data_IF_196759776269
#
_entry.id   IF_196759776269
#
_cell.length_a   1.000
_cell.length_b   1.000
_cell.length_c   1.000
_cell.angle_alpha   90.00
_cell.angle_beta   90.00
_cell.angle_gamma   90.00
#
_symmetry.space_group_name_H-M   'P 1'
#
loop_
_entity.id
_entity.type
_entity.pdbx_description
1 polymer ?
#
# COMPACT_ATOMS: atom_id res chain seq x y z
N UNK A 1 25.20 7.35 47.93
CA UNK A 1 24.18 6.48 47.83
C UNK A 1 23.79 5.53 46.84
N UNK A 2 23.41 4.52 47.00
CA UNK A 2 23.36 3.44 45.86
C UNK A 2 22.65 4.06 44.80
N UNK A 3 21.54 4.60 44.86
CA UNK A 3 21.03 5.45 43.38
C UNK A 3 21.84 6.13 42.72
N UNK A 4 22.75 6.99 43.44
CA UNK A 4 23.16 7.96 42.79
C UNK A 4 25.03 7.00 41.72
N UNK A 5 25.24 6.10 42.69
CA UNK A 5 26.54 5.13 41.84
C UNK A 5 25.89 4.54 40.69
N UNK A 6 24.59 3.89 41.09
CA UNK A 6 23.99 3.03 39.54
C UNK A 6 23.56 3.99 38.17
N UNK A 7 23.48 5.73 38.64
CA UNK A 7 23.02 6.22 38.04
C UNK A 7 23.98 7.02 37.14
N UNK A 8 25.42 6.98 37.96
CA UNK A 8 26.62 7.51 37.44
C UNK A 8 27.20 5.99 36.38
N UNK A 9 26.94 4.93 36.18
CA UNK A 9 27.39 3.93 35.93
C UNK A 9 26.38 4.06 34.73
N UNK A 10 25.59 4.19 34.68
CA UNK A 10 24.65 3.96 33.81
C UNK A 10 25.09 4.92 32.50
N UNK A 11 25.51 6.34 32.86
CA UNK A 11 25.42 7.27 32.09
C UNK A 11 27.03 7.10 31.75
N UNK A 12 28.23 6.59 32.66
CA UNK A 12 29.71 5.90 31.59
C UNK A 12 29.40 5.23 30.89
N UNK A 13 28.64 4.28 30.81
CA UNK A 13 28.29 3.21 29.45
C UNK A 13 27.80 3.51 28.40
N UNK A 14 26.66 4.39 28.58
CA UNK A 14 25.87 4.66 27.70
C UNK A 14 26.67 5.78 26.72
N UNK A 15 28.07 6.74 27.27
CA UNK A 15 28.80 7.12 26.45
C UNK A 15 29.79 6.56 25.52
N UNK A 16 30.18 5.52 26.74
CA UNK A 16 31.23 4.34 26.06
C UNK A 16 30.59 3.35 24.90
N UNK A 17 29.57 3.34 25.16
CA UNK A 17 28.91 2.42 24.03
C UNK A 17 28.79 3.10 22.89
N UNK A 18 28.25 4.21 22.96
CA UNK A 18 27.65 5.81 22.41
C UNK A 18 25.95 4.79 22.01
N UNK A 19 25.62 3.88 22.91
CA UNK A 19 24.00 3.20 22.26
C UNK A 19 23.26 2.90 23.97
N UNK A 20 22.11 2.59 23.76
CA UNK A 20 21.37 2.43 25.16
C UNK A 20 21.46 1.08 25.70
N UNK A 21 22.30 1.02 26.60
CA UNK A 21 22.61 -0.75 27.21
C UNK A 21 21.63 -1.31 28.13
N UNK A 22 21.26 -2.62 27.63
CA UNK A 22 20.82 -3.52 29.00
C UNK A 22 21.70 -3.63 29.82
N UNK A 23 21.43 -3.54 31.26
CA UNK A 23 22.38 -4.19 32.55
C UNK A 23 21.80 -4.78 33.42
N UNK A 24 22.67 -5.52 34.00
CA UNK A 24 21.94 -6.48 35.11
C UNK A 24 23.32 -6.33 36.24
N UNK A 25 22.41 -5.83 37.45
CA UNK A 25 23.56 -5.73 38.61
C UNK A 25 22.98 -6.25 39.82
N UNK A 26 23.85 -6.09 40.99
CA UNK A 26 23.14 -6.47 41.97
C UNK A 26 23.30 -5.47 42.82
N UNK A 27 23.21 -5.50 44.35
CA UNK A 27 23.49 -5.00 45.33
C UNK A 27 24.13 -5.55 46.99
N UNK A 28 24.96 -5.83 47.15
CA UNK A 28 25.40 -6.45 48.67
C UNK A 28 25.85 -5.47 50.00
N UNK A 29 25.63 -5.64 50.54
CA UNK A 29 25.96 -4.55 51.91
C UNK A 29 26.19 -3.43 51.55
N UNK A 30 25.31 -2.77 50.44
CA UNK A 30 25.78 -0.93 49.93
C UNK A 30 26.59 -1.03 48.78
N UNK A 31 27.27 -1.78 48.58
CA UNK A 31 28.36 -2.02 47.07
C UNK A 31 27.26 -2.46 45.65
N UNK A 32 28.05 -1.70 44.80
CA UNK A 32 27.09 -1.90 43.66
C UNK A 32 27.94 -2.74 42.68
N UNK A 33 27.53 -4.35 42.07
CA UNK A 33 27.95 -5.22 41.11
C UNK A 33 27.47 -4.95 40.20
N UNK A 34 28.44 -4.35 39.09
CA UNK A 34 27.81 -5.32 37.61
C UNK A 34 27.62 -6.21 37.12
N UNK A 35 26.95 -6.82 36.61
CA UNK A 35 27.05 -8.67 36.42
C UNK A 35 27.16 -8.45 34.94
N UNK A 36 26.26 -7.76 33.99
CA UNK A 36 26.26 -8.17 32.74
C UNK A 36 25.64 -6.37 32.11
N UNK A 37 26.67 -6.28 30.53
CA UNK A 37 25.93 -5.30 30.23
C UNK A 37 25.97 -5.84 28.60
N UNK A 38 24.39 -5.33 27.81
CA UNK A 38 24.29 -5.39 26.63
C UNK A 38 23.95 -4.78 25.93
N UNK A 39 23.31 -4.43 24.50
CA UNK A 39 23.16 -3.83 23.54
C UNK A 39 21.19 -3.93 23.82
N UNK A 40 20.52 -3.07 24.12
CA UNK A 40 19.41 -3.33 24.68
C UNK A 40 18.44 -3.39 23.35
N UNK A 41 17.54 -4.23 23.87
CA UNK A 41 16.17 -4.52 22.66
C UNK A 41 15.74 -3.64 22.80
N UNK A 42 14.97 -3.20 21.64
CA UNK A 42 14.19 -1.75 21.33
C UNK A 42 13.07 -1.89 20.24
N UNK A 43 11.19 -1.27 20.51
CA UNK A 43 11.18 -1.17 19.26
C UNK A 43 11.17 -0.19 18.61
N UNK A 44 10.59 -0.06 17.01
CA UNK A 44 10.56 0.93 16.20
C UNK A 44 11.02 2.01 16.66
N UNK A 45 9.73 2.60 17.42
CA UNK A 45 9.78 3.92 17.85
C UNK A 45 10.74 4.58 19.16
N UNK A 46 11.25 3.36 20.12
CA UNK A 46 11.87 3.39 20.79
C UNK A 46 13.53 3.89 20.27
N UNK A 47 13.79 3.08 19.11
CA UNK A 47 15.10 2.96 18.71
C UNK A 47 15.33 4.77 17.83
N UNK A 48 14.44 5.31 17.37
CA UNK A 48 14.31 6.03 16.83
C UNK A 48 14.32 7.95 17.95
N UNK A 49 13.67 7.15 19.18
CA UNK A 49 14.27 8.37 20.22
C UNK A 49 14.98 8.67 20.93
N UNK A 50 15.80 7.19 20.76
CA UNK A 50 16.71 6.91 21.76
C UNK A 50 18.10 7.65 20.62
N UNK A 51 18.05 7.44 19.42
CA UNK A 51 18.77 8.05 18.35
C UNK A 51 18.94 9.21 18.25
N UNK A 52 17.64 10.11 18.42
CA UNK A 52 17.46 11.49 18.53
C UNK A 52 17.96 12.33 20.01
N UNK A 53 17.37 11.29 21.23
CA UNK A 53 18.12 11.96 22.88
C UNK A 53 19.67 11.78 22.48
N UNK A 54 20.43 10.83 21.71
CA UNK A 54 21.78 10.67 21.94
C UNK A 54 22.86 11.92 20.85
N UNK A 55 21.78 12.63 19.83
CA UNK A 55 22.23 13.27 19.27
C UNK A 55 21.96 14.68 19.87
N UNK A 56 20.84 14.67 20.64
CA UNK A 56 20.04 15.88 21.54
C UNK A 56 21.97 16.04 22.58
N UNK A 57 22.23 14.87 23.10
CA UNK A 57 23.20 14.77 24.13
C UNK A 57 24.61 15.11 23.66
N UNK A 58 24.57 14.98 22.79
CA UNK A 58 25.87 15.65 22.03
C UNK A 58 26.80 14.06 21.91
N UNK A 59 26.46 12.66 22.16
CA UNK A 59 26.76 11.19 22.36
C UNK A 59 27.05 11.06 20.34
N UNK A 60 26.17 11.38 20.04
CA UNK A 60 26.69 10.91 18.61
C UNK A 60 26.55 11.62 17.67
N UNK A 61 26.43 11.68 16.06
CA UNK A 61 26.44 12.49 14.81
C UNK A 61 24.69 12.16 14.23
N UNK A 62 24.43 13.29 13.62
CA UNK A 62 23.14 12.89 12.70
C UNK A 62 23.45 11.72 11.54
N UNK A 63 24.31 11.53 11.18
CA UNK A 63 24.42 10.30 10.05
C UNK A 63 24.84 9.04 11.56
N UNK A 64 25.76 8.86 12.22
CA UNK A 64 25.88 7.95 13.21
C UNK A 64 24.41 7.21 13.68
N UNK A 65 23.32 8.34 14.54
CA UNK A 65 21.95 8.10 14.46
C UNK A 65 21.26 7.51 13.24
N UNK A 66 21.34 7.70 12.02
CA UNK A 66 20.95 7.19 11.16
C UNK A 66 21.07 5.75 11.03
N UNK A 67 22.07 5.32 10.84
CA UNK A 67 23.21 4.19 10.99
C UNK A 67 22.42 3.35 11.83
N UNK A 68 22.52 3.93 13.03
CA UNK A 68 21.90 2.73 14.47
C UNK A 68 20.53 2.56 13.87
N UNK A 69 19.52 2.99 13.16
CA UNK A 69 18.25 2.53 13.22
C UNK A 69 17.85 1.48 12.03
N UNK A 70 17.40 0.38 12.01
CA UNK A 70 17.66 -0.60 11.19
C UNK A 70 16.03 -0.08 10.18
N UNK A 71 16.22 0.57 8.74
CA UNK A 71 14.84 0.68 8.18
C UNK A 71 14.11 0.17 8.45
N UNK A 72 14.06 -1.63 8.13
CA UNK A 72 12.82 -2.17 7.97
C UNK A 72 12.00 -2.03 9.28
N UNK A 73 12.56 -1.24 10.68
CA UNK A 73 12.13 -1.49 11.40
C UNK A 73 10.97 0.12 11.45
N UNK A 74 11.43 0.97 10.42
CA UNK A 74 10.70 2.10 10.26
C UNK A 74 8.92 1.75 9.35
N UNK A 75 9.06 0.59 8.72
CA UNK A 75 7.81 0.24 8.06
C UNK A 75 6.74 -0.08 9.34
N UNK A 76 7.06 -0.19 10.37
CA UNK A 76 6.00 -0.46 11.38
C UNK A 76 5.60 0.73 11.59
N UNK A 77 5.92 1.89 11.56
CA UNK A 77 5.89 3.30 11.96
C UNK A 77 5.18 3.87 11.09
N UNK A 78 5.12 3.11 10.44
CA UNK A 78 4.32 4.30 8.71
C UNK A 78 2.79 3.40 8.61
N UNK A 79 2.47 2.43 9.43
CA UNK A 79 1.13 1.85 9.66
C UNK A 79 0.48 2.50 11.17
N UNK A 80 -0.93 2.24 10.75
CA UNK A 80 -1.68 2.42 11.85
C UNK A 80 -1.51 1.87 13.01
N UNK A 81 -1.64 1.85 14.39
CA UNK A 81 -0.88 1.11 15.47
C UNK A 81 -2.11 1.26 16.34
N UNK A 82 -2.47 0.06 17.43
CA UNK A 82 -3.81 0.25 18.40
C UNK A 82 -3.61 1.07 19.46
N UNK A 83 -4.11 1.65 20.04
CA UNK A 83 -3.79 2.48 21.15
C UNK A 83 -3.58 1.47 22.30
N UNK A 84 -2.26 2.01 23.10
CA UNK A 84 -1.52 0.98 24.20
C UNK A 84 -2.33 0.61 25.13
N UNK A 85 -3.26 2.03 25.97
CA UNK A 85 -4.16 1.53 26.94
C UNK A 85 -5.39 0.70 26.60
N UNK A 86 -5.90 0.33 25.20
CA UNK A 86 -6.85 0.01 24.95
C UNK A 86 -6.17 -1.76 24.55
N UNK A 87 -5.17 -1.52 24.23
CA UNK A 87 -4.57 -2.95 23.62
C UNK A 87 -4.47 -3.40 24.96
N UNK A 88 -4.06 -3.05 25.95
CA UNK A 88 -3.52 -4.04 27.26
C UNK A 88 -4.52 -4.08 28.01
N UNK A 89 -5.81 -4.17 27.29
CA UNK A 89 -7.42 -4.89 28.11
C UNK A 89 -7.76 -5.79 26.79
N UNK A 90 -7.31 -5.91 26.02
CA UNK A 90 -7.82 -7.16 24.88
C UNK A 90 -6.80 -8.42 25.23
N UNK A 91 -7.86 -9.49 25.00
CA UNK A 91 -7.05 -10.60 25.27
C UNK A 91 -6.85 -11.20 23.83
N UNK A 92 -5.59 -12.37 23.07
CA UNK A 92 -5.49 -12.60 22.15
C UNK A 92 -6.35 -13.73 21.93
N UNK A 93 -7.13 -13.42 20.61
CA UNK A 93 -8.21 -14.40 20.70
C UNK A 93 -7.98 -15.63 19.41
N UNK A 94 -6.60 -15.17 18.75
CA UNK A 94 -6.40 -16.13 18.15
C UNK A 94 -5.10 -15.73 16.95
N UNK A 95 -4.54 -16.55 16.81
CA UNK A 95 -2.79 -16.16 15.74
C UNK A 95 -2.45 -16.65 14.79
N UNK A 96 -1.88 -15.60 13.58
CA UNK A 96 -1.77 -16.10 12.67
C UNK A 96 -0.48 -15.44 12.33
N UNK A 97 -0.18 -15.77 10.64
CA UNK A 97 1.06 -14.47 10.69
C UNK A 97 1.01 -13.36 10.06
N UNK A 98 1.93 -12.40 10.61
CA UNK A 98 2.34 -11.42 10.87
C UNK A 98 2.66 -11.04 9.17
N UNK A 99 1.61 -11.20 8.28
CA UNK A 99 1.86 -11.16 6.53
C UNK A 99 2.02 -9.15 5.71
N UNK A 100 1.05 -8.42 6.56
CA UNK A 100 1.37 -6.82 6.08
C UNK A 100 0.94 -6.48 7.40
N UNK A 101 2.43 -5.54 7.39
CA UNK A 101 1.80 -4.79 9.14
C UNK A 101 0.84 -3.64 9.09
N UNK A 102 0.45 -2.99 10.37
CA UNK A 102 -0.78 -2.24 10.78
C UNK A 102 -1.33 -3.01 11.75
N UNK A 103 -2.38 -1.69 12.39
CA UNK A 103 -3.72 -2.42 12.70
C UNK A 103 -4.97 -2.06 12.56
N UNK A 104 -5.96 -2.90 12.30
CA UNK A 104 -7.22 -2.61 11.49
C UNK A 104 -7.74 -3.45 12.56
N UNK A 105 -9.10 -2.18 12.21
CA UNK A 105 -10.70 -2.71 13.35
C UNK A 105 -11.71 -2.43 12.32
N UNK A 106 -12.84 -3.41 12.73
CA UNK A 106 -13.40 -3.65 11.57
C UNK A 106 -15.38 -4.70 11.83
N UNK A 107 -15.92 -4.11 11.11
CA UNK A 107 -16.76 -5.55 11.03
C UNK A 107 -16.37 -6.67 9.93
N UNK A 108 -16.78 -7.85 10.31
CA UNK A 108 -16.24 -8.96 9.69
C UNK A 108 -17.20 -9.07 8.72
N UNK A 109 -16.38 -9.08 7.48
CA UNK A 109 -17.24 -9.30 6.19
C UNK A 109 -16.42 -10.70 5.35
N UNK A 110 -17.36 -12.25 4.56
CA UNK A 110 -16.54 -13.40 4.75
C UNK A 110 -16.84 -13.06 2.70
N UNK A 111 -17.35 -12.02 1.99
CA UNK A 111 -17.13 -11.83 0.19
C UNK A 111 -16.62 -10.51 0.43
N UNK A 112 -15.83 -10.60 -1.05
CA UNK A 112 -15.46 -9.13 -1.09
C UNK A 112 -16.69 -8.06 -1.65
N UNK A 113 -17.92 -8.84 -2.52
CA UNK A 113 -19.00 -7.91 -2.59
C UNK A 113 -19.60 -7.36 -1.33
N UNK A 114 -20.24 -8.31 -0.23
CA UNK A 114 -20.94 -7.49 0.81
C UNK A 114 -19.42 -6.66 1.10
N UNK A 115 -18.35 -6.67 1.72
CA UNK A 115 -17.52 -5.81 2.05
C UNK A 115 -17.14 -4.36 1.31
N UNK A 116 -17.35 -4.97 -0.03
CA UNK A 116 -17.50 -3.35 -0.81
C UNK A 116 -18.60 -2.98 -0.51
N UNK A 117 -19.60 -3.23 -0.67
CA UNK A 117 -21.21 -2.96 -0.32
C UNK A 117 -20.89 -2.49 1.10
N UNK A 118 -20.32 -2.94 2.02
CA UNK A 118 -20.52 -1.98 3.37
C UNK A 118 -19.45 -0.72 3.40
N UNK A 119 -18.68 -0.88 2.65
CA UNK A 119 -17.30 0.21 2.95
C UNK A 119 -17.93 1.32 1.44
N UNK A 120 -18.44 1.25 0.71
CA UNK A 120 -18.89 2.51 0.15
C UNK A 120 -20.22 2.35 -0.09
N UNK A 121 -21.37 2.18 0.56
CA UNK A 121 -22.62 2.59 0.47
C UNK A 121 -23.05 2.78 2.45
N UNK A 122 -22.77 1.73 3.06
CA UNK A 122 -23.07 2.39 4.25
C UNK A 122 -21.57 2.85 5.09
N UNK A 123 -20.62 3.01 4.20
CA UNK A 123 -19.73 3.83 4.98
C UNK A 123 -18.64 2.69 6.44
N UNK A 124 -19.26 2.38 6.21
CA UNK A 124 -18.58 1.44 7.45
C UNK A 124 -17.35 0.80 7.71
N UNK A 125 -16.38 0.72 8.47
CA UNK A 125 -15.22 -0.46 8.74
C UNK A 125 -15.05 -1.69 8.46
N UNK A 126 -14.34 -2.14 7.85
CA UNK A 126 -14.62 -3.92 7.38
C UNK A 126 -13.45 -4.58 7.07
N UNK A 127 -13.36 -5.88 7.85
CA UNK A 127 -12.47 -6.38 7.37
C UNK A 127 -12.87 -7.82 7.03
N UNK A 128 -12.06 -8.37 5.85
CA UNK A 128 -12.36 -9.17 5.21
C UNK A 128 -11.65 -10.43 5.36
N UNK A 129 -12.37 -11.46 5.85
CA UNK A 129 -12.17 -12.72 6.51
C UNK A 129 -12.42 -13.96 5.26
N UNK A 130 -11.70 -14.33 4.77
CA UNK A 130 -11.53 -15.81 3.54
C UNK A 130 -10.79 -17.13 4.41
N UNK A 131 -11.08 -17.91 3.89
CA UNK A 131 -10.60 -19.52 4.02
C UNK A 131 -8.95 -18.80 3.65
N UNK A 132 -9.46 -18.53 2.04
CA UNK A 132 -8.05 -17.97 1.43
C UNK A 132 -8.53 -17.08 0.12
N UNK A 133 -7.28 -16.18 -0.01
CA UNK A 133 -8.36 -14.96 -1.66
C UNK A 133 -7.49 -15.54 -2.47
N UNK A 134 -8.22 -14.89 -3.13
CA UNK A 134 -8.09 -15.15 -5.13
C UNK A 134 -8.30 -13.72 -5.47
N UNK A 135 -7.81 -13.94 -6.67
CA UNK A 135 -7.83 -12.45 -7.70
C UNK A 135 -9.08 -12.02 -7.78
N UNK A 136 -10.50 -12.55 -7.59
CA UNK A 136 -11.67 -12.41 -7.26
C UNK A 136 -12.01 -11.46 -6.02
N UNK A 137 -10.95 -11.37 -4.98
CA UNK A 137 -11.22 -10.91 -3.67
C UNK A 137 -10.44 -9.09 -3.75
N UNK A 138 -10.12 -8.90 -4.61
CA UNK A 138 -8.78 -7.86 -4.73
C UNK A 138 -9.85 -6.26 -4.51
N UNK A 139 -10.69 -6.18 -5.01
CA UNK A 139 -11.53 -5.02 -4.77
C UNK A 139 -12.18 -5.02 -3.18
N UNK A 140 -12.32 -6.25 -2.57
CA UNK A 140 -13.17 -6.25 -1.65
C UNK A 140 -11.44 -6.33 -0.35
N UNK A 141 -10.59 -6.89 -0.71
CA UNK A 141 -9.38 -6.46 -0.20
C UNK A 141 -8.81 -4.63 -0.15
N UNK A 142 -9.48 -4.52 -1.25
CA UNK A 142 -9.14 -2.88 -1.34
C UNK A 142 -10.15 -1.75 -0.31
N UNK A 143 -10.56 -2.22 -0.59
CA UNK A 143 -12.19 -2.03 0.52
C UNK A 143 -11.82 -1.46 1.57
N UNK A 144 -11.69 -3.62 2.46
CA UNK A 144 -11.23 -3.40 3.94
C UNK A 144 -10.35 -2.57 4.26
N UNK A 145 -10.03 -2.20 6.00
CA UNK A 145 -9.19 -1.34 6.80
C UNK A 145 -8.48 -3.09 7.01
N UNK A 146 -8.73 -4.17 6.76
CA UNK A 146 -7.69 -5.52 7.27
C UNK A 146 -8.42 -6.95 6.53
N UNK A 147 -7.26 -7.67 6.32
CA UNK A 147 -7.09 -8.71 5.77
C UNK A 147 -6.87 -9.79 6.79
N UNK A 148 -7.63 -11.40 7.00
CA UNK A 148 -7.68 -12.32 7.58
C UNK A 148 -7.92 -13.55 7.08
N UNK A 149 -6.76 -14.37 6.93
CA UNK A 149 -7.52 -15.44 6.39
C UNK A 149 -7.14 -17.10 7.05
N UNK A 150 -7.80 -17.61 7.25
CA UNK A 150 -7.34 -19.13 7.83
C UNK A 150 -6.41 -20.11 7.40
N UNK A 151 -6.47 -19.80 5.86
CA UNK A 151 -5.17 -20.34 5.43
C UNK A 151 -4.31 -19.61 4.49
N UNK A 152 -2.45 -19.61 4.12
CA UNK A 152 -1.81 -19.22 3.46
C UNK A 152 -0.33 -18.56 3.91
N UNK A 153 0.52 -18.84 3.39
CA UNK A 153 1.69 -18.11 4.24
C UNK A 153 2.01 -16.64 3.53
N UNK A 154 3.22 -16.40 3.88
CA UNK A 154 3.93 -15.38 3.54
C UNK A 154 3.92 -15.13 1.94
N UNK A 155 3.76 -15.95 1.36
CA UNK A 155 4.32 -16.07 0.03
C UNK A 155 2.29 -16.16 -0.89
N UNK A 156 2.04 -16.38 0.17
CA UNK A 156 0.19 -16.59 -0.05
C UNK A 156 -0.49 -15.11 -1.29
N UNK A 157 -1.64 -15.33 -1.80
CA UNK A 157 -1.83 -14.19 -2.47
C UNK A 157 -2.49 -13.06 -2.12
N UNK A 158 -2.98 -13.76 -0.54
CA UNK A 158 -3.39 -12.69 0.27
C UNK A 158 -2.30 -11.78 0.95
N UNK A 159 -1.11 -12.28 1.71
CA UNK A 159 0.07 -11.61 2.15
C UNK A 159 0.59 -11.10 0.99
N UNK A 160 0.51 -11.14 -0.36
CA UNK A 160 1.54 -10.30 -1.16
C UNK A 160 1.21 -9.49 -1.73
N UNK A 161 -0.66 -9.97 -1.76
CA UNK A 161 -1.26 -8.08 -2.29
C UNK A 161 -1.62 -7.27 -1.21
N UNK A 162 -2.06 -7.62 0.02
CA UNK A 162 -2.08 -6.59 0.85
C UNK A 162 -0.83 -6.15 1.32
N UNK A 163 0.37 -6.47 0.94
CA UNK A 163 1.70 -5.43 1.11
C UNK A 163 1.61 -4.76 0.34
N UNK A 164 1.49 -5.26 -1.47
CA UNK A 164 1.76 -3.99 -1.67
C UNK A 164 0.12 -2.88 -2.11
N UNK A 165 -1.20 -3.29 -1.31
CA UNK A 165 -1.73 -2.04 -0.85
C UNK A 165 -1.31 -1.00 0.19
N UNK A 166 -0.42 -1.69 1.22
CA UNK A 166 -0.24 -1.61 2.26
C UNK A 166 -1.64 -1.75 3.17
N UNK A 167 -2.44 -2.64 2.87
CA UNK A 167 -3.77 -3.16 3.83
C UNK A 167 -2.94 -4.08 4.90
N UNK A 168 -3.41 -4.13 6.27
CA UNK A 168 -3.30 -4.86 7.14
C UNK A 168 -3.46 -5.96 6.84
N UNK A 169 -2.61 -6.91 7.15
CA UNK A 169 -2.92 -8.12 7.03
C UNK A 169 -2.76 -9.60 7.95
N UNK A 170 -3.38 -10.63 8.36
CA UNK A 170 -2.78 -11.79 9.41
C UNK A 170 -3.49 -12.81 8.41
N UNK A 171 -2.49 -13.26 7.78
CA UNK A 171 -2.84 -14.47 7.20
C UNK A 171 -2.54 -16.23 7.85
N UNK A 172 -2.90 -17.22 7.42
CA UNK A 172 -2.47 -18.36 8.01
C UNK A 172 -3.09 -18.71 9.28
N UNK A 173 -4.49 -17.86 9.77
CA UNK A 173 -4.47 -18.23 11.16
C UNK A 173 -5.48 -19.79 11.29
N UNK A 174 -4.89 -20.52 11.40
CA UNK A 174 -5.17 -22.08 11.58
C UNK A 174 -6.64 -22.09 12.68
N UNK A 175 -6.25 -21.37 13.13
CA UNK A 175 -7.50 -21.88 14.57
C UNK A 175 -8.55 -21.01 14.01
N UNK A 176 -9.00 -20.20 13.03
CA UNK A 176 -10.38 -19.93 12.45
C UNK A 176 -11.23 -21.27 11.38
N UNK A 177 -12.19 -21.38 11.82
CA UNK A 177 -12.95 -21.87 10.89
C UNK A 177 -13.78 -21.21 10.50
N UNK A 178 -13.28 -21.18 8.75
CA UNK A 178 -14.71 -20.08 7.99
C UNK A 178 -15.75 -21.38 7.97
N UNK A 179 -16.99 -20.58 7.82
CA UNK A 179 -18.59 -21.26 7.37
C UNK A 179 -18.75 -19.97 6.55
N UNK A 180 -19.22 -20.40 5.21
CA UNK A 180 -19.89 -19.19 4.23
C UNK A 180 -21.41 -19.47 4.17
N UNK A 181 -21.92 -20.93 4.96
CA UNK A 181 -23.02 -20.96 4.33
C UNK A 181 -24.38 -20.25 5.36
N UNK A 182 -23.52 -19.86 6.93
CA UNK A 182 -24.12 -19.23 8.22
C UNK A 182 -23.05 -17.98 8.13
N UNK A 183 -22.15 -17.48 7.53
CA UNK A 183 -21.72 -16.61 7.19
C UNK A 183 -21.04 -16.40 9.07
N UNK A 184 -20.28 -16.70 8.94
CA UNK A 184 -19.40 -17.08 10.00
C UNK A 184 -18.35 -17.31 10.27
N UNK A 185 -17.14 -17.16 11.15
CA UNK A 185 -16.44 -18.22 11.92
C UNK A 185 -16.24 -18.86 13.57
N UNK A 186 -15.52 -20.44 13.12
CA UNK A 186 -15.38 -20.47 14.56
C UNK A 186 -14.07 -20.50 15.08
N UNK A 187 -13.66 -20.01 16.56
CA UNK A 187 -12.20 -20.24 17.36
C UNK A 187 -12.92 -20.31 18.80
N UNK A 188 -12.23 -21.72 19.07
CA UNK A 188 -11.87 -22.24 20.46
C UNK A 188 -13.75 -22.13 21.25
N UNK A 189 -14.98 -22.38 20.70
CA UNK A 189 -15.92 -22.32 20.89
C UNK A 189 -16.86 -21.36 20.86
N UNK A 190 -16.15 -20.03 20.29
CA UNK A 190 -16.81 -18.93 20.44
C UNK A 190 -16.80 -18.83 18.34
N UNK A 191 -17.88 -18.06 18.33
CA UNK A 191 -18.65 -17.98 17.21
C UNK A 191 -18.60 -16.41 16.95
N UNK A 192 -18.60 -16.18 15.78
CA UNK A 192 -17.97 -14.67 15.39
C UNK A 192 -18.76 -14.61 13.85
N UNK A 193 -19.89 -13.81 13.90
CA UNK A 193 -20.70 -13.57 12.77
C UNK A 193 -20.90 -12.48 11.95
N UNK A 194 -20.79 -12.26 10.48
CA UNK A 194 -20.90 -11.05 9.66
C UNK A 194 -21.37 -9.74 10.38
N UNK A 195 -21.05 -8.53 10.62
CA UNK A 195 -21.62 -8.02 11.43
C UNK A 195 -20.71 -7.45 12.75
N UNK A 196 -20.33 -9.12 13.19
CA UNK A 196 -19.23 -8.25 14.51
C UNK A 196 -17.94 -7.86 14.05
N UNK A 197 -17.41 -6.61 15.71
CA UNK A 197 -16.03 -6.38 14.93
C UNK A 197 -15.06 -7.09 15.58
N UNK A 198 -14.57 -7.31 14.92
CA UNK A 198 -12.93 -7.80 15.02
C UNK A 198 -11.50 -6.79 14.95
N UNK A 199 -10.92 -6.94 16.27
CA UNK A 199 -9.60 -6.05 15.41
C UNK A 199 -8.09 -7.23 15.43
N UNK A 200 -7.65 -6.89 14.30
CA UNK A 200 -6.23 -7.77 13.09
C UNK A 200 -4.70 -6.64 13.69
N UNK A 201 -4.22 -7.12 14.35
CA UNK A 201 -2.60 -6.70 14.29
C UNK A 201 -1.57 -7.19 13.46
N UNK A 202 -1.26 -6.84 11.66
CA UNK A 202 -0.76 -7.40 10.82
C UNK A 202 0.53 -7.42 11.04
N UNK A 203 0.87 -6.45 12.27
CA UNK A 203 3.23 -6.49 12.64
C UNK A 203 2.88 -7.73 13.45
N UNK A 204 2.27 -8.13 14.50
CA UNK A 204 2.40 -9.10 15.17
C UNK A 204 1.63 -10.71 15.28
N UNK A 205 0.84 -10.67 14.20
CA UNK A 205 -0.30 -11.70 13.53
C UNK A 205 -1.41 -12.28 14.91
N UNK A 206 -1.51 -11.27 15.57
CA UNK A 206 -2.53 -11.43 17.34
C UNK A 206 -3.92 -11.09 16.06
N UNK A 207 -4.97 -11.43 16.31
CA UNK A 207 -6.07 -11.51 16.30
C UNK A 207 -7.06 -11.41 17.61
N UNK A 208 -8.24 -10.10 17.71
CA UNK A 208 -8.47 -9.74 18.96
C UNK A 208 -10.00 -9.37 18.76
N UNK A 209 -11.22 -10.02 19.49
CA UNK A 209 -12.12 -9.73 19.53
C UNK A 209 -12.73 -8.00 19.60
N UNK A 210 -13.62 -8.05 19.27
CA UNK A 210 -14.61 -6.46 19.82
C UNK A 210 -13.56 -5.14 18.80
N UNK A 211 -14.05 -4.03 19.19
CA UNK A 211 -13.64 -2.67 18.77
C UNK A 211 -12.10 -2.53 19.65
N UNK A 212 -10.76 -2.73 19.11
CA UNK A 212 -9.64 -1.26 19.53
C UNK A 212 -9.85 -0.53 18.81
N UNK A 213 -9.23 0.52 19.65
CA UNK A 213 -9.28 1.82 18.69
C UNK A 213 -7.56 1.75 18.18
N UNK A 214 -7.86 2.63 16.98
CA UNK A 214 -6.10 3.05 16.66
C UNK A 214 -6.19 4.14 16.38
N UNK A 215 -4.82 4.57 16.69
CA UNK A 215 -4.28 5.50 15.65
C UNK A 215 -3.71 5.24 14.78
N UNK A 216 -3.74 7.05 13.85
CA UNK A 216 -3.02 6.62 12.63
C UNK A 216 -1.44 6.80 12.99
N UNK A 217 -0.74 6.48 11.91
CA UNK A 217 0.49 6.54 11.53
C UNK A 217 1.40 7.81 11.83
N UNK A 218 1.62 8.22 13.02
CA UNK A 218 2.66 9.95 13.46
C UNK A 218 3.76 10.25 12.77
N UNK A 219 3.16 10.76 11.93
CA UNK A 219 4.64 11.25 11.04
C UNK A 219 5.67 12.67 12.00
N UNK A 220 5.28 12.33 13.20
CA UNK A 220 5.97 13.91 14.09
C UNK A 220 6.52 13.50 15.19
N UNK A 221 6.64 14.40 15.66
CA UNK A 221 8.26 14.44 17.00
C UNK A 221 9.19 13.89 16.26
N UNK A 222 10.07 12.95 17.08
CA UNK A 222 11.31 12.41 16.82
C UNK A 222 11.66 11.61 15.54
N UNK A 223 10.28 11.10 14.87
CA UNK A 223 10.03 10.61 13.76
C UNK A 223 10.44 11.49 12.52
N UNK A 224 9.50 12.90 12.63
CA UNK A 224 10.01 13.46 11.40
C UNK A 224 11.34 14.35 11.77
N UNK A 225 11.59 15.15 12.92
CA UNK A 225 13.59 14.98 13.41
C UNK A 225 14.26 14.28 12.56
N UNK A 226 14.03 12.86 12.93
CA UNK A 226 14.97 11.80 12.61
C UNK A 226 14.64 11.79 10.89
N UNK A 227 14.03 11.91 10.43
CA UNK A 227 13.66 11.81 8.91
C UNK A 227 14.59 12.90 8.17
N UNK A 228 13.81 14.32 8.82
CA UNK A 228 14.76 15.37 8.39
C UNK A 228 16.23 15.43 7.98
N UNK A 229 16.86 14.70 9.21
CA UNK A 229 18.56 14.37 8.90
C UNK A 229 18.78 13.29 7.82
N UNK A 230 17.65 12.55 7.78
CA UNK A 230 18.00 11.84 6.85
C UNK A 230 17.74 12.25 5.38
N UNK A 231 16.79 13.21 5.07
CA UNK A 231 16.75 13.88 4.21
C UNK A 231 18.21 15.64 3.98
N UNK A 232 18.36 15.82 4.74
CA UNK A 232 19.75 16.11 5.05
C UNK A 232 20.96 15.92 4.10
N UNK A 233 20.91 14.30 4.41
CA UNK A 233 22.15 13.71 4.70
C UNK A 233 22.03 13.03 2.54
N UNK A 234 21.23 11.84 2.74
CA UNK A 234 20.71 11.53 1.29
C UNK A 234 20.60 12.39 0.33
N UNK A 235 21.67 11.73 -0.52
CA UNK A 235 22.12 12.44 -2.34
C UNK A 235 20.58 12.54 -3.40
N UNK A 236 20.06 10.92 -2.73
CA UNK A 236 19.29 10.60 -3.84
C UNK A 236 18.15 11.03 -3.46
N UNK A 237 17.19 11.41 -4.76
CA UNK A 237 15.48 11.76 -4.42
C UNK A 237 14.86 10.60 -4.76
N UNK A 238 13.86 10.65 -4.06
CA UNK A 238 13.20 9.45 -3.72
C UNK A 238 11.35 10.04 -4.63
N UNK A 239 11.27 9.29 -5.78
CA UNK A 239 10.14 9.89 -6.91
C UNK A 239 8.99 8.50 -6.52
N UNK A 240 7.93 8.60 -6.94
CA UNK A 240 6.70 7.57 -6.78
C UNK A 240 6.20 7.62 -7.87
N UNK A 241 5.61 6.57 -8.23
CA UNK A 241 4.49 6.29 -9.34
C UNK A 241 2.97 6.97 -8.79
N UNK A 242 2.77 7.60 -10.07
CA UNK A 242 1.17 8.61 -9.22
C UNK A 242 0.41 8.17 -10.28
N UNK A 243 -0.65 8.10 -11.18
CA UNK A 243 -1.33 8.41 -12.32
C UNK A 243 -2.59 9.06 -12.53
N UNK A 244 -2.91 9.61 -11.15
CA UNK A 244 -4.01 10.34 -10.99
C UNK A 244 -3.47 11.78 -10.45
N UNK A 245 -4.52 13.01 -10.25
CA UNK A 245 -4.09 14.17 -9.87
C UNK A 245 -4.10 13.64 -7.89
N UNK A 246 -4.81 13.35 -7.94
CA UNK A 246 -5.25 12.56 -6.29
C UNK A 246 -3.96 11.71 -5.32
N UNK A 247 -3.76 10.85 -6.72
CA UNK A 247 -2.49 10.38 -5.93
C UNK A 247 -0.80 10.91 -6.00
N UNK A 248 -0.91 11.94 -6.99
CA UNK A 248 0.15 12.61 -6.44
C UNK A 248 0.43 13.64 -6.06
N UNK A 249 -0.61 14.32 -5.33
CA UNK A 249 -1.02 15.52 -4.28
C UNK A 249 -0.73 14.26 -2.69
N UNK A 250 -1.45 13.22 -2.54
CA UNK A 250 -1.05 12.31 -1.86
C UNK A 250 0.60 11.64 -1.50
N UNK A 251 0.85 11.32 -2.58
CA UNK A 251 2.45 11.55 -2.77
C UNK A 251 3.29 12.63 -2.54
N UNK A 252 3.18 13.75 -2.44
CA UNK A 252 4.11 15.01 -2.20
C UNK A 252 3.82 15.25 -0.48
N UNK A 253 2.65 14.84 0.19
CA UNK A 253 2.20 14.42 1.42
C UNK A 253 2.70 13.73 2.17
N UNK A 254 3.35 12.22 1.61
CA UNK A 254 4.22 11.77 2.41
C UNK A 254 6.06 12.08 1.61
N UNK A 255 6.34 12.85 1.68
CA UNK A 255 7.73 13.80 0.82
C UNK A 255 8.16 12.81 -0.18
N UNK A 256 7.46 12.56 -1.28
CA UNK A 256 7.81 12.29 -2.27
C UNK A 256 8.27 13.71 -3.47
N UNK A 257 9.51 13.27 -3.99
CA UNK A 257 10.17 14.57 -4.83
C UNK A 257 10.50 14.36 -6.31
N UNK A 258 9.08 13.92 -6.70
CA UNK A 258 8.29 13.69 -8.23
C UNK A 258 7.56 12.77 -8.46
N UNK A 259 7.26 12.57 -9.71
CA UNK A 259 6.75 11.23 -9.69
C UNK A 259 7.43 10.29 -11.05
N UNK A 260 7.89 9.26 -10.54
CA UNK A 260 9.37 8.81 -11.51
C UNK A 260 8.56 7.85 -12.46
N UNK A 261 7.06 7.64 -12.27
CA UNK A 261 5.84 7.17 -13.45
C UNK A 261 5.23 7.39 -13.26
N UNK A 262 4.28 7.93 -14.44
CA UNK A 262 3.26 7.99 -14.72
C UNK A 262 2.69 7.54 -16.13
N UNK A 263 1.70 6.54 -15.83
CA UNK A 263 1.34 5.57 -16.75
C UNK A 263 -0.30 5.82 -16.99
N UNK A 264 0.14 6.20 -18.39
CA UNK A 264 -0.94 7.32 -19.15
C UNK A 264 -2.26 5.91 -19.54
N UNK A 265 -2.07 4.87 -19.16
CA UNK A 265 -3.25 3.62 -19.56
C UNK A 265 -3.89 3.55 -18.72
N UNK A 266 -3.27 4.02 -17.78
CA UNK A 266 -4.46 3.79 -16.34
C UNK A 266 -5.60 4.85 -16.19
N UNK A 267 -5.26 6.06 -17.36
CA UNK A 267 -6.16 7.42 -17.18
C UNK A 267 -7.26 6.92 -17.68
N UNK A 268 -6.97 5.82 -18.97
CA UNK A 268 -8.28 5.18 -20.40
C UNK A 268 -9.11 4.28 -19.27
N UNK A 269 -9.14 4.04 -18.51
CA UNK A 269 -10.05 2.67 -17.97
C UNK A 269 -11.46 3.40 -16.99
N UNK A 270 -11.30 4.49 -17.18
CA UNK A 270 -12.20 4.99 -16.34
C UNK A 270 -13.75 4.86 -17.83
N UNK A 271 -14.83 4.57 -16.57
CA UNK A 271 -16.44 4.33 -17.34
C UNK A 271 -16.51 5.26 -18.78
N UNK A 272 -15.98 6.55 -18.32
CA UNK A 272 -16.30 7.92 -19.44
C UNK A 272 -15.22 7.64 -20.28
N UNK A 273 -14.69 7.25 -20.38
CA UNK A 273 -13.44 7.15 -21.03
C UNK A 273 -12.70 6.25 -22.14
N UNK A 274 -13.18 4.65 -21.38
CA UNK A 274 -12.92 3.50 -22.11
C UNK A 274 -13.21 3.78 -23.88
N UNK A 275 -14.90 4.11 -24.24
CA UNK A 275 -15.64 4.08 -25.10
C UNK A 275 -15.09 4.64 -26.25
N UNK A 276 -14.12 6.16 -26.05
CA UNK A 276 -13.59 6.93 -27.02
C UNK A 276 -12.11 6.17 -27.18
N UNK A 277 -11.61 5.20 -26.47
CA UNK A 277 -10.39 4.39 -26.81
C UNK A 277 -10.79 3.25 -27.09
N UNK A 278 -11.88 2.49 -27.20
CA UNK A 278 -12.34 1.53 -28.15
C UNK A 278 -12.78 1.51 -29.35
N UNK A 279 -13.40 2.98 -29.75
CA UNK A 279 -13.39 4.10 -31.01
C UNK A 279 -12.40 4.55 -31.49
N UNK A 280 -11.09 4.68 -31.42
CA UNK A 280 -9.50 4.53 -31.77
C UNK A 280 -9.14 3.44 -31.95
N UNK A 281 -9.40 2.46 -31.06
CA UNK A 281 -8.74 1.16 -31.72
C UNK A 281 -9.28 0.57 -32.67
N UNK A 282 -10.88 0.35 -33.04
CA UNK A 282 -11.19 -0.13 -34.05
C UNK A 282 -11.81 0.83 -35.47
N UNK A 283 -11.25 2.45 -35.25
CA UNK A 283 -10.89 3.05 -36.11
C UNK A 283 -9.94 2.35 -37.45
N UNK A 284 -10.79 2.42 -39.08
CA UNK A 284 -10.15 1.63 -39.87
C UNK A 284 -8.60 2.76 -40.33
N UNK A 285 -9.48 3.84 -40.23
CA UNK A 285 -8.81 5.14 -41.02
C UNK A 285 -8.36 6.22 -40.51
N UNK A 286 -6.82 6.94 -40.36
CA UNK A 286 -6.32 8.14 -39.82
C UNK A 286 -7.33 9.02 -38.98
N UNK A 287 -7.96 9.34 -40.30
CA UNK A 287 -9.35 10.69 -39.94
C UNK A 287 -10.16 9.99 -38.77
N UNK A 288 -10.91 8.67 -38.86
CA UNK A 288 -11.76 8.11 -37.84
C UNK A 288 -10.99 8.13 -36.46
N UNK A 289 -9.57 7.58 -36.52
CA UNK A 289 -8.73 7.48 -35.36
C UNK A 289 -7.84 8.58 -34.61
N UNK A 290 -7.82 9.94 -35.88
CA UNK A 290 -8.03 11.70 -34.94
C UNK A 290 -9.16 12.08 -34.26
N UNK A 291 -10.50 11.46 -35.20
CA UNK A 291 -11.66 11.78 -34.07
C UNK A 291 -11.80 11.50 -33.01
N UNK A 292 -11.78 10.31 -32.69
CA UNK A 292 -11.57 9.69 -31.64
C UNK A 292 -10.61 10.28 -30.20
N UNK A 293 -9.37 10.18 -31.19
CA UNK A 293 -8.19 11.00 -29.81
C UNK A 293 -8.67 12.13 -29.99
N UNK A 294 -9.57 13.22 -30.79
CA UNK A 294 -9.71 14.50 -30.22
C UNK A 294 -10.76 14.85 -28.97
N UNK A 295 -11.73 14.02 -28.86
CA UNK A 295 -12.60 13.04 -27.50
C UNK A 295 -11.52 12.87 -26.13
N UNK A 296 -10.87 12.45 -26.49
CA UNK A 296 -9.62 11.89 -25.52
C UNK A 296 -9.07 12.92 -25.17
N UNK A 297 -8.26 13.75 -25.96
CA UNK A 297 -7.46 14.95 -25.42
C UNK A 297 -7.86 16.06 -24.60
N UNK A 298 -8.92 16.43 -24.17
CA UNK A 298 -8.97 17.56 -23.30
C UNK A 298 -9.36 16.81 -22.35
N UNK A 299 -9.65 15.50 -21.93
CA UNK A 299 -9.60 14.45 -20.70
C UNK A 299 -8.40 14.46 -19.89
N UNK A 300 -7.47 13.92 -21.38
CA UNK A 300 -6.05 13.61 -20.86
C UNK A 300 -5.13 14.70 -20.07
N UNK A 301 -5.08 16.15 -20.92
CA UNK A 301 -4.91 17.21 -20.85
C UNK A 301 -5.39 17.79 -19.23
N UNK A 302 -6.68 17.39 -18.80
CA UNK A 302 -7.36 17.91 -17.54
C UNK A 302 -6.63 16.63 -16.74
N UNK A 303 -5.98 15.72 -16.83
CA UNK A 303 -5.52 14.54 -16.03
C UNK A 303 -4.38 15.27 -16.18
N UNK A 304 -3.12 15.93 -17.25
CA UNK A 304 -2.11 16.28 -16.65
C UNK A 304 -1.72 17.65 -15.91
N UNK A 305 -3.11 18.28 -16.18
CA UNK A 305 -2.86 19.86 -15.55
C UNK A 305 -2.81 19.38 -14.34
N UNK A 306 -3.67 18.73 -13.41
CA UNK A 306 -3.98 18.28 -12.29
C UNK A 306 -2.94 17.73 -11.14
N UNK A 307 -1.98 16.44 -12.16
CA UNK A 307 -0.82 16.15 -11.57
C UNK A 307 0.09 17.23 -11.56
N UNK A 308 0.07 18.04 -12.64
CA UNK A 308 1.27 19.65 -12.71
C UNK A 308 1.04 20.32 -11.34
N UNK A 309 -0.02 20.82 -11.40
CA UNK A 309 -0.53 21.39 -10.13
C UNK A 309 -0.55 20.57 -8.97
N UNK A 310 -0.65 19.49 -8.88
CA UNK A 310 -0.45 19.16 -7.38
C UNK A 310 1.68 18.96 -7.21
N UNK A 311 2.04 18.48 -8.32
CA UNK A 311 3.55 18.77 -8.44
C UNK A 311 4.40 19.98 -7.88
N UNK A 312 3.48 21.02 -8.37
CA UNK A 312 4.00 22.30 -8.41
C UNK A 312 5.53 22.28 -8.27
N UNK A 313 6.56 22.48 -9.57
CA UNK A 313 7.22 22.17 -10.07
C UNK A 313 8.70 21.04 -9.95
N UNK A 314 7.70 20.18 -9.32
CA UNK A 314 8.44 18.70 -8.98
C UNK A 314 8.35 18.06 -10.41
N UNK A 315 9.60 17.36 -10.68
CA UNK A 315 9.57 16.41 -12.00
C UNK A 315 8.55 15.36 -11.99
N UNK A 316 8.20 15.51 -13.14
CA UNK A 316 7.30 14.08 -13.51
C UNK A 316 7.65 13.57 -14.72
N UNK A 317 7.84 11.69 -14.49
CA UNK A 317 8.17 11.25 -15.42
C UNK A 317 7.00 10.50 -16.28
N UNK A 318 6.11 11.07 -17.46
CA UNK A 318 5.15 9.99 -18.34
C UNK A 318 5.34 9.47 -18.85
N UNK A 319 5.14 8.28 -19.09
CA UNK A 319 4.83 6.82 -19.98
C UNK A 319 4.22 7.11 -20.77
N UNK A 320 4.13 7.54 -22.20
CA UNK A 320 3.27 7.81 -23.35
C UNK A 320 2.59 5.79 -23.32
N UNK A 321 1.26 5.85 -23.99
CA UNK A 321 0.47 4.60 -24.35
C UNK A 321 1.89 3.38 -24.22
N UNK A 322 1.80 2.25 -23.55
CA UNK A 322 2.56 1.47 -23.77
C UNK A 322 2.17 -0.06 -23.90
N UNK A 323 0.63 -0.31 -23.08
CA UNK A 323 0.47 -1.43 -23.36
C UNK A 323 -0.15 -1.71 -24.94
N UNK A 324 -0.57 -3.42 -25.39
CA UNK A 324 -1.01 -3.66 -26.81
C UNK A 324 -2.65 -2.78 -26.67
N UNK A 325 -2.95 -2.84 -27.81
CA UNK A 325 -4.45 -2.65 -27.62
C UNK A 325 -5.58 -3.34 -27.67
N UNK A 326 -4.95 -4.61 -27.70
CA UNK A 326 -5.87 -5.59 -27.06
C UNK A 326 -6.07 -5.60 -25.66
N UNK A 327 -5.58 -4.85 -25.04
CA UNK A 327 -5.87 -4.87 -23.51
C UNK A 327 -7.01 -3.68 -22.99
N UNK A 328 -7.59 -3.39 -24.03
CA UNK A 328 -8.76 -1.74 -23.56
C UNK A 328 -10.13 -2.31 -24.59
N UNK A 329 -9.93 -3.83 -25.59
CA UNK A 329 -11.05 -4.45 -25.78
C UNK A 329 -11.48 -5.91 -24.97
N UNK A 330 -12.94 -5.80 -25.01
CA UNK A 330 -13.55 -7.54 -24.75
C UNK A 330 -13.24 -8.43 -25.27
N UNK A 331 -12.81 -10.11 -25.06
CA UNK A 331 -12.39 -11.12 -25.17
C UNK A 331 -13.66 -11.55 -25.20
N UNK A 332 -14.85 -12.06 -24.51
CA UNK A 332 -15.77 -12.75 -24.48
C UNK A 332 -16.77 -12.37 -26.07
N UNK A 333 -17.76 -13.37 -26.40
CA UNK A 333 -18.48 -13.22 -27.35
C UNK A 333 -19.32 -12.22 -27.03
N UNK A 334 -19.78 -12.57 -25.55
CA UNK A 334 -20.94 -11.61 -25.35
C UNK A 334 -20.84 -10.38 -25.04
N UNK A 335 -19.40 -9.69 -24.66
CA UNK A 335 -19.50 -8.37 -24.56
C UNK A 335 -19.04 -7.13 -25.74
N UNK A 336 -18.37 -8.79 -26.91
CA UNK A 336 -17.75 -7.84 -27.81
C UNK A 336 -18.93 -7.77 -29.12
N UNK A 337 -20.43 -8.73 -28.37
CA UNK A 337 -21.62 -8.32 -29.12
C UNK A 337 -21.95 -6.96 -28.65
N UNK A 338 -22.06 -6.58 -27.10
CA UNK A 338 -21.85 -5.35 -26.39
C UNK A 338 -21.60 -4.36 -26.87
N UNK A 339 -20.74 -4.46 -27.18
CA UNK A 339 -19.83 -3.65 -27.98
C UNK A 339 -20.01 -3.04 -29.23
N UNK A 340 -20.52 -4.16 -29.67
CA UNK A 340 -20.84 -3.91 -31.60
C UNK A 340 -21.85 -3.26 -31.90
N UNK A 341 -22.66 -4.04 -30.97
CA UNK A 341 -24.15 -2.82 -30.74
C UNK A 341 -24.01 -1.42 -30.42
N UNK A 342 -23.24 -1.39 -29.18
CA UNK A 342 -23.01 0.24 -28.94
C UNK A 342 -22.24 1.16 -29.93
N UNK A 343 -21.23 0.07 -30.73
CA UNK A 343 -20.88 0.78 -31.63
C UNK A 343 -21.58 0.70 -32.71
N UNK A 344 -22.61 0.76 -33.52
CA UNK A 344 -22.87 -0.01 -34.50
C UNK A 344 -21.98 -0.50 -35.70
N UNK A 345 -21.74 -1.64 -35.14
CA UNK A 345 -20.71 -1.99 -36.42
C UNK A 345 -21.22 -3.57 -36.02
N UNK A 346 -20.63 -4.64 -37.40
CA UNK A 346 -21.28 -6.10 -37.27
C UNK A 346 -19.96 -6.76 -36.11
N UNK A 347 -20.86 -7.37 -35.32
CA UNK A 347 -20.28 -8.53 -34.25
C UNK A 347 -18.85 -8.99 -35.02
N UNK A 348 -18.93 -9.59 -36.51
CA UNK A 348 -18.27 -10.41 -37.28
C UNK A 348 -16.91 -9.34 -37.60
N UNK A 349 -17.26 -8.39 -38.12
CA UNK A 349 -16.03 -6.96 -37.88
C UNK A 349 -15.16 -6.63 -37.00
N UNK A 350 -16.20 -7.00 -35.43
CA UNK A 350 -15.20 -6.49 -34.66
C UNK A 350 -14.42 -7.69 -34.11
N UNK A 351 -14.91 -8.34 -34.18
CA UNK A 351 -14.54 -9.74 -33.69
C UNK A 351 -13.61 -9.98 -34.58
N UNK A 352 -13.28 -9.87 -35.65
CA UNK A 352 -12.29 -10.52 -36.49
C UNK A 352 -10.70 -9.03 -36.05
N UNK A 353 -11.48 -7.46 -35.86
CA UNK A 353 -9.95 -6.54 -35.78
C UNK A 353 -9.97 -7.10 -34.28
N UNK A 354 -10.78 -7.72 -33.04
CA UNK A 354 -10.45 -7.95 -31.87
C UNK A 354 -9.41 -9.23 -31.80
N UNK A 355 -9.66 -10.03 -32.58
CA UNK A 355 -8.43 -11.57 -33.12
C UNK A 355 -7.08 -10.87 -33.58
N UNK A 356 -7.12 -9.60 -34.48
CA UNK A 356 -6.42 -9.21 -35.23
C UNK A 356 -5.26 -8.82 -34.40
N UNK A 357 -5.52 -8.15 -33.61
CA UNK A 357 -4.73 -7.14 -32.23
C UNK A 357 -4.32 -8.19 -30.93
N UNK A 358 -4.93 -9.44 -30.96
CA UNK A 358 -4.35 -10.43 -29.99
C UNK A 358 -3.12 -11.04 -29.89
N UNK A 359 -2.22 -10.71 -29.30
CA UNK A 359 -0.84 -11.28 -28.79
C UNK A 359 -0.54 -11.96 -28.56
N UNK A 360 0.42 -12.93 -29.18
CA UNK A 360 1.03 -14.16 -28.41
C UNK A 360 1.77 -14.20 -27.04
N UNK A 361 2.48 -12.85 -27.00
CA UNK A 361 3.78 -12.71 -25.94
C UNK A 361 3.39 -10.61 -26.15
N UNK A 362 2.41 -10.57 -24.78
CA UNK A 362 1.96 -8.86 -25.45
C UNK A 362 3.27 -8.12 -24.99
N UNK A 363 5.04 -8.70 -24.64
CA UNK A 363 5.92 -8.13 -24.18
C UNK A 363 6.74 -7.80 -25.35
N UNK A 364 6.13 -8.93 -26.25
CA UNK A 364 7.30 -8.38 -27.63
C UNK A 364 6.44 -7.77 -28.47
N UNK A 365 4.77 -7.49 -28.10
CA UNK A 365 3.79 -7.53 -29.23
C UNK A 365 4.21 -5.74 -29.84
N UNK A 366 3.26 -5.50 -30.16
CA UNK A 366 2.39 -4.12 -30.58
C UNK A 366 2.08 -3.06 -29.94
N UNK A 367 3.61 -2.54 -29.69
CA UNK A 367 2.99 -1.63 -27.92
C UNK A 367 4.76 -0.73 -28.17
N UNK A 368 4.10 0.12 -27.34
CA UNK A 368 4.99 0.96 -27.06
C UNK A 368 5.61 2.06 -28.09
N UNK A 369 7.08 2.07 -28.25
CA UNK A 369 7.21 2.76 -29.10
C UNK A 369 6.71 2.25 -30.67
N UNK A 370 6.73 0.62 -31.00
CA UNK A 370 6.43 -0.03 -31.75
C UNK A 370 4.65 0.59 -32.34
N UNK A 371 3.76 0.64 -31.70
CA UNK A 371 2.68 1.22 -31.46
C UNK A 371 2.67 3.10 -32.27
N UNK A 372 3.62 3.75 -31.61
CA UNK A 372 3.76 4.87 -31.87
C UNK A 372 4.09 5.14 -33.11
N UNK A 373 4.97 4.15 -33.79
CA UNK A 373 5.74 4.51 -35.28
C UNK A 373 4.28 3.84 -36.67
N UNK A 374 3.58 3.37 -36.03
CA UNK A 374 2.55 2.58 -36.90
C UNK A 374 1.27 4.04 -36.55
N UNK A 375 1.44 4.30 -35.68
CA UNK A 375 -0.03 5.20 -35.50
C UNK A 375 0.72 6.62 -34.11
N UNK A 376 1.08 7.27 -35.37
CA UNK A 376 1.84 8.34 -34.98
C UNK A 376 0.83 9.63 -34.48
N UNK A 377 -0.31 9.59 -35.05
CA UNK A 377 -1.15 10.11 -34.10
C UNK A 377 -1.95 9.87 -33.01
N UNK A 378 -1.64 8.77 -32.16
CA UNK A 378 -1.59 8.66 -30.55
C UNK A 378 -0.64 9.21 -30.36
N UNK A 379 0.85 9.09 -30.50
CA UNK A 379 1.55 10.19 -29.61
C UNK A 379 1.79 11.54 -29.90
N UNK A 380 1.28 11.85 -31.09
CA UNK A 380 0.99 13.24 -31.34
C UNK A 380 -0.27 13.76 -30.17
N UNK A 381 -1.27 13.32 -29.96
CA UNK A 381 -2.07 13.82 -29.00
C UNK A 381 -1.79 13.71 -27.70
N UNK A 382 -1.00 12.40 -27.60
CA UNK A 382 -0.59 12.52 -26.10
C UNK A 382 0.65 13.77 -25.88
N UNK A 383 1.22 13.63 -26.60
CA UNK A 383 2.65 15.02 -26.69
C UNK A 383 1.22 16.45 -26.38
N UNK A 384 0.38 16.73 -27.59
CA UNK A 384 -0.65 18.00 -26.91
C UNK A 384 -1.78 17.80 -25.65
N UNK A 385 -1.43 16.75 -25.44
CA UNK A 385 -2.04 16.65 -23.76
C UNK A 385 -1.32 16.98 -22.44
N UNK A 386 0.16 16.71 -22.82
CA UNK A 386 0.88 17.58 -22.09
C UNK A 386 1.81 18.89 -22.08
N UNK A 387 1.60 18.79 -23.31
CA UNK A 387 1.78 20.60 -23.78
C UNK A 387 0.68 21.50 -23.50
#
# INVERSE_FOLDING_TARGET
HPRVRRQRQMCIRDRHYRDMQDMEYTIENGTLYMLQTRNGKRTAAAAIKIAVDLVKEGMISKEEAILQVDPKQLDALLHPTFVAAALKKAEVFAKGLAASPGAACGKVYFTAEDCVEAVKERGEKAVLVRLETSPEDIEGMEAAQGVLTARGGMTSHAAVVARGMGTCCVAGCGDIKVDYDNACFYVNGTTVKQGDYISIDGSTGNVYLGQIETEEAKLAGDFAEFMSWADEIRTLQVRTNADTPRDAKQAKEFGAQGVGLCRTEHMFFAEDRIPAIREMIVSKTVEQRKAALAKILPMQRSDFEGIFRAMDGMPVTVRLLDPPLHEFVPHSDEDIKALAAEMGLSFEDLKATVEDLAEFNPMMGHRGCRLAVTYPEIAEMQTRAVI
#
